data_IF_661869889133
#
_entry.id   IF_661869889133
#
_cell.length_a   1.000
_cell.length_b   1.000
_cell.length_c   1.000
_cell.angle_alpha   90.00
_cell.angle_beta   90.00
_cell.angle_gamma   90.00
#
_symmetry.space_group_name_H-M   'P 1'
#
loop_
_entity.id
_entity.type
_entity.pdbx_description
1 polymer ?
#
# COMPACT_ATOMS: atom_id res chain seq x y z
N UNK A 1 80.53 -23.73 -48.15
CA UNK A 1 80.13 -22.50 -47.04
C UNK A 1 78.58 -22.39 -47.43
N UNK A 2 78.48 -22.53 -46.03
CA UNK A 2 76.59 -21.50 -45.75
C UNK A 2 75.55 -22.41 -46.36
N UNK A 3 74.79 -22.77 -45.58
CA UNK A 3 74.08 -23.11 -44.33
C UNK A 3 73.35 -21.26 -44.66
N UNK A 4 72.09 -21.48 -43.95
CA UNK A 4 70.95 -20.40 -43.65
C UNK A 4 70.10 -19.84 -44.71
N UNK A 5 68.81 -19.25 -44.34
CA UNK A 5 67.79 -18.88 -45.20
C UNK A 5 66.94 -19.74 -45.88
N UNK A 6 66.10 -20.53 -45.28
CA UNK A 6 64.61 -21.34 -45.33
C UNK A 6 64.19 -21.65 -43.77
N UNK A 7 64.32 -21.09 -42.88
CA UNK A 7 63.65 -21.37 -41.96
C UNK A 7 62.97 -19.89 -41.20
N UNK A 8 62.41 -18.93 -42.32
CA UNK A 8 61.49 -18.13 -41.72
C UNK A 8 60.58 -18.14 -42.58
N UNK A 9 59.60 -18.93 -43.03
CA UNK A 9 58.26 -18.75 -43.37
C UNK A 9 57.31 -19.92 -42.69
N UNK A 10 57.65 -19.98 -41.85
CA UNK A 10 56.20 -21.08 -41.08
C UNK A 10 56.97 -20.81 -39.16
N UNK A 11 56.57 -19.26 -38.98
CA UNK A 11 56.13 -18.83 -37.44
C UNK A 11 55.77 -17.97 -37.83
N UNK A 12 54.80 -17.54 -38.74
CA UNK A 12 53.45 -16.03 -38.91
C UNK A 12 52.67 -16.95 -38.51
N UNK A 13 52.04 -17.92 -38.18
CA UNK A 13 50.69 -18.36 -37.71
C UNK A 13 50.38 -18.92 -36.49
N UNK A 14 50.55 -19.10 -35.45
CA UNK A 14 51.30 -18.62 -33.89
C UNK A 14 51.06 -17.55 -33.16
N UNK A 15 50.80 -17.09 -33.81
CA UNK A 15 50.45 -15.01 -33.03
C UNK A 15 49.64 -13.98 -32.99
N UNK A 16 48.47 -15.48 -32.72
CA UNK A 16 47.28 -14.34 -32.87
C UNK A 16 46.32 -15.39 -31.59
N UNK A 17 46.66 -15.42 -30.88
CA UNK A 17 45.80 -15.38 -29.55
C UNK A 17 46.31 -14.31 -28.56
N UNK A 18 46.01 -13.10 -29.23
CA UNK A 18 45.41 -12.14 -28.30
C UNK A 18 44.87 -12.77 -26.92
N UNK A 19 45.20 -13.02 -25.80
CA UNK A 19 43.98 -12.92 -24.71
C UNK A 19 42.97 -11.95 -24.88
N UNK A 20 41.60 -12.54 -25.26
CA UNK A 20 40.77 -12.02 -25.48
C UNK A 20 40.16 -11.04 -24.42
N UNK A 21 40.30 -10.01 -24.13
CA UNK A 21 40.02 -8.60 -22.93
C UNK A 21 38.84 -8.87 -22.42
N UNK A 22 37.87 -9.78 -22.15
CA UNK A 22 36.71 -9.84 -21.79
C UNK A 22 36.24 -8.94 -20.20
N UNK A 23 37.01 -8.46 -19.78
CA UNK A 23 36.94 -7.21 -18.42
C UNK A 23 35.88 -6.24 -18.76
N UNK A 24 35.65 -5.51 -19.76
CA UNK A 24 34.86 -4.40 -20.32
C UNK A 24 33.40 -5.20 -20.54
N UNK A 25 33.17 -6.55 -20.54
CA UNK A 25 32.10 -6.89 -20.62
C UNK A 25 31.58 -7.67 -19.28
N UNK A 26 32.52 -8.53 -17.85
CA UNK A 26 32.74 -8.62 -17.08
C UNK A 26 32.14 -7.30 -15.98
N UNK A 27 32.48 -5.49 -16.32
CA UNK A 27 32.59 -5.11 -15.64
C UNK A 27 30.87 -4.27 -15.64
N UNK A 28 30.32 -4.78 -16.97
CA UNK A 28 28.76 -4.59 -17.50
C UNK A 28 28.13 -4.97 -16.53
N UNK A 29 28.36 -6.97 -16.59
CA UNK A 29 27.79 -7.45 -16.01
C UNK A 29 27.67 -6.98 -14.62
N UNK A 30 28.69 -6.84 -13.96
CA UNK A 30 28.67 -6.44 -12.37
C UNK A 30 27.82 -5.49 -12.40
N UNK A 31 28.09 -4.27 -13.21
CA UNK A 31 27.22 -3.16 -12.73
C UNK A 31 25.78 -3.43 -12.98
N UNK A 32 25.58 -4.35 -13.72
CA UNK A 32 23.64 -4.67 -13.79
C UNK A 32 23.74 -5.50 -12.92
N UNK A 33 24.54 -6.24 -12.08
CA UNK A 33 24.14 -7.26 -10.67
C UNK A 33 23.45 -5.87 -9.80
N UNK A 34 24.68 -5.18 -9.28
CA UNK A 34 24.16 -4.55 -8.44
C UNK A 34 22.80 -3.27 -8.38
N UNK A 35 22.96 -2.47 -10.11
CA UNK A 35 21.65 -2.36 -10.09
C UNK A 35 20.35 -2.94 -10.06
N UNK A 36 20.06 -4.19 -10.47
CA UNK A 36 19.45 -5.20 -10.12
C UNK A 36 18.96 -5.69 -8.48
N UNK A 37 20.32 -5.36 -7.68
CA UNK A 37 20.01 -5.43 -6.32
C UNK A 37 19.61 -4.41 -5.76
N UNK A 38 20.06 -3.21 -5.82
CA UNK A 38 19.30 -2.10 -5.55
C UNK A 38 17.87 -1.78 -5.59
N UNK A 39 17.56 -1.89 -7.21
CA UNK A 39 16.24 -2.16 -7.72
C UNK A 39 15.13 -3.22 -6.52
N UNK A 40 15.59 -4.55 -6.25
CA UNK A 40 15.00 -5.55 -5.59
C UNK A 40 14.76 -4.81 -4.07
N UNK A 41 15.94 -4.01 -3.68
CA UNK A 41 15.62 -3.61 -2.11
C UNK A 41 15.10 -2.81 -2.18
N UNK A 42 14.62 -1.63 -3.20
CA UNK A 42 14.23 -0.55 -3.16
C UNK A 42 12.32 -1.12 -3.06
N UNK A 43 11.93 -1.99 -4.29
CA UNK A 43 10.68 -2.51 -3.95
C UNK A 43 10.19 -3.10 -2.93
N UNK A 44 10.93 -3.87 -2.31
CA UNK A 44 10.82 -4.98 -0.94
C UNK A 44 10.87 -3.56 -0.06
N UNK A 45 10.90 -2.44 0.19
CA UNK A 45 11.00 -1.31 0.91
C UNK A 45 9.88 -0.86 0.73
N UNK A 46 9.69 0.00 -0.79
CA UNK A 46 8.09 0.11 -1.16
C UNK A 46 7.12 -0.47 -0.49
N UNK A 47 7.27 -1.92 -1.25
CA UNK A 47 5.81 -2.62 -0.21
C UNK A 47 5.42 -2.61 0.40
N UNK A 48 6.63 -2.44 1.80
CA UNK A 48 6.55 -2.82 2.94
C UNK A 48 6.10 -1.31 3.60
N UNK A 49 6.13 -0.27 2.84
CA UNK A 49 5.79 0.94 2.83
C UNK A 49 3.98 1.39 2.49
N UNK A 50 4.08 0.71 1.49
CA UNK A 50 2.32 0.70 1.22
C UNK A 50 1.61 -0.36 2.03
N UNK A 51 2.45 -1.54 2.79
CA UNK A 51 1.56 -1.99 3.86
C UNK A 51 1.24 -1.37 4.49
N UNK A 52 2.17 -0.77 5.48
CA UNK A 52 2.51 0.08 6.91
C UNK A 52 1.17 1.19 6.13
N UNK A 53 1.10 2.03 4.92
CA UNK A 53 0.23 2.71 4.68
C UNK A 53 -1.63 2.01 4.70
N UNK A 54 -1.69 1.04 4.32
CA UNK A 54 -2.95 0.07 4.11
C UNK A 54 -3.17 -0.01 5.75
N UNK A 55 -2.29 -0.49 6.95
CA UNK A 55 -2.82 -0.43 8.30
C UNK A 55 -3.01 0.49 8.75
N UNK A 56 -2.39 2.17 8.26
CA UNK A 56 -2.85 3.13 8.86
C UNK A 56 -4.06 3.86 8.46
N UNK A 57 -4.34 2.86 7.57
CA UNK A 57 -5.86 4.02 6.73
C UNK A 57 -6.41 2.99 6.31
N UNK A 58 -6.36 2.14 7.05
CA UNK A 58 -7.69 0.92 6.63
C UNK A 58 -8.82 0.59 7.91
N UNK A 59 -8.80 1.53 8.41
CA UNK A 59 -9.87 1.79 9.76
C UNK A 59 -9.49 1.33 11.21
N UNK A 60 -8.00 1.24 11.99
CA UNK A 60 -7.37 0.61 12.99
C UNK A 60 -7.47 1.89 14.10
N UNK A 61 -7.24 1.42 14.71
CA UNK A 61 -6.81 2.54 16.32
C UNK A 61 -5.69 2.94 16.57
N UNK A 62 -4.99 4.01 16.06
CA UNK A 62 -3.85 4.32 16.73
C UNK A 62 -3.92 4.90 17.79
N UNK A 63 -3.09 3.83 18.90
CA UNK A 63 -2.87 3.74 20.59
C UNK A 63 -1.71 4.81 20.78
N UNK A 64 -0.65 4.56 19.99
CA UNK A 64 0.80 5.30 20.53
C UNK A 64 1.60 5.93 18.91
N UNK A 65 2.08 6.84 19.19
CA UNK A 65 3.20 6.88 18.31
C UNK A 65 4.56 7.56 19.04
N UNK A 66 5.75 6.38 18.73
CA UNK A 66 6.87 7.16 19.73
C UNK A 66 7.85 6.97 18.07
N UNK A 67 8.99 6.83 18.68
CA UNK A 67 10.60 6.33 18.37
C UNK A 67 11.69 5.40 18.24
N UNK A 68 12.29 4.65 17.41
CA UNK A 68 12.71 3.79 18.03
C UNK A 68 14.25 4.29 18.66
N UNK A 69 15.05 3.05 18.77
CA UNK A 69 16.46 3.61 18.47
C UNK A 69 17.48 3.82 17.38
N UNK A 70 17.10 3.97 16.49
CA UNK A 70 17.41 4.37 14.88
C UNK A 70 16.78 5.35 14.88
N UNK A 71 15.80 5.98 15.61
CA UNK A 71 14.85 7.58 14.91
C UNK A 71 13.55 6.91 14.04
N UNK A 72 13.34 5.73 13.72
CA UNK A 72 12.21 5.67 13.08
C UNK A 72 11.15 5.68 13.96
N UNK A 73 9.84 5.68 13.49
CA UNK A 73 8.51 6.18 13.88
C UNK A 73 8.01 4.87 14.04
N UNK A 74 7.47 4.38 15.64
CA UNK A 74 6.95 3.27 16.01
C UNK A 74 5.32 3.55 16.28
N UNK A 75 4.57 3.23 15.14
CA UNK A 75 3.21 3.53 15.01
C UNK A 75 2.35 2.00 15.58
N UNK A 76 1.78 2.65 17.03
CA UNK A 76 0.92 0.88 17.66
C UNK A 76 -0.73 1.13 17.23
N UNK A 77 -1.49 -0.02 16.88
CA UNK A 77 -2.34 0.42 16.55
C UNK A 77 -3.64 -0.69 17.10
N UNK A 78 -4.27 -1.09 17.09
CA UNK A 78 -5.50 -2.08 17.44
C UNK A 78 -5.64 -2.21 15.85
N UNK A 79 -6.17 -3.75 15.47
CA UNK A 79 -6.55 -3.84 14.10
C UNK A 79 -8.28 -4.41 14.86
N UNK A 80 -8.70 -4.94 14.01
CA UNK A 80 -10.49 -4.96 13.95
C UNK A 80 -10.47 -6.03 14.80
N UNK A 81 -9.72 -7.22 15.12
CA UNK A 81 -9.20 -8.27 16.37
C UNK A 81 -9.22 -7.59 17.62
N UNK A 82 -9.15 -6.37 17.62
CA UNK A 82 -8.65 -5.65 18.93
C UNK A 82 -7.69 -6.51 19.23
N UNK A 83 -6.36 -7.02 18.47
CA UNK A 83 -5.13 -6.89 18.68
C UNK A 83 -4.03 -5.75 18.55
N UNK A 84 -3.27 -5.69 19.49
CA UNK A 84 -2.23 -4.57 19.37
C UNK A 84 -1.07 -5.24 18.29
N UNK A 85 -1.17 -3.95 17.43
CA UNK A 85 0.57 -4.19 16.32
C UNK A 85 1.33 -2.68 15.87
N UNK A 86 2.20 -3.14 15.52
CA UNK A 86 3.18 -1.98 15.24
C UNK A 86 3.65 -2.36 14.02
N UNK A 87 3.92 -0.40 13.26
CA UNK A 87 4.34 -0.32 12.03
C UNK A 87 5.78 0.27 12.53
N UNK A 88 6.95 -0.09 11.49
CA UNK A 88 7.67 1.24 11.62
C UNK A 88 8.21 1.33 10.21
N UNK A 89 8.18 3.05 10.87
CA UNK A 89 8.40 4.10 9.64
C UNK A 89 9.07 4.63 9.34
N UNK A 90 10.12 4.96 8.07
CA UNK A 90 11.55 5.63 8.06
C UNK A 90 10.33 7.24 7.32
N UNK A 91 10.61 8.13 7.67
CA UNK A 91 10.76 9.37 7.21
C UNK A 91 11.88 9.74 5.81
N UNK A 92 11.29 10.67 4.94
CA UNK A 92 12.31 11.16 4.07
C UNK A 92 11.83 12.38 3.45
N UNK A 93 12.99 13.28 3.35
CA UNK A 93 12.26 15.38 3.32
C UNK A 93 12.39 14.98 1.58
N UNK A 94 13.54 14.42 1.30
CA UNK A 94 14.18 15.53 -0.04
C UNK A 94 14.25 14.44 -1.66
N UNK A 95 13.26 13.23 -1.13
CA UNK A 95 13.45 12.44 -2.76
C UNK A 95 12.52 11.74 -2.66
N UNK A 96 11.80 12.67 -4.02
CA UNK A 96 10.65 11.44 -4.12
C UNK A 96 10.53 11.58 -5.73
N UNK A 97 10.86 10.50 -6.22
CA UNK A 97 10.60 9.54 -7.63
C UNK A 97 9.46 9.47 -7.83
N UNK A 98 8.76 9.35 -8.91
CA UNK A 98 7.33 8.94 -9.62
C UNK A 98 7.84 7.87 -9.97
N UNK A 99 6.63 6.64 -9.87
CA UNK A 99 5.34 6.98 -9.67
C UNK A 99 5.62 6.78 -7.87
N UNK A 100 4.93 7.73 -7.38
CA UNK A 100 4.31 7.43 -6.05
C UNK A 100 3.23 6.87 -5.37
N UNK A 101 2.91 5.99 -4.94
CA UNK A 101 1.92 5.06 -4.15
C UNK A 101 1.52 6.19 -2.82
N UNK A 102 0.23 6.22 -2.96
CA UNK A 102 -0.46 7.17 -1.50
C UNK A 102 -1.72 6.72 -1.42
N UNK A 103 -2.07 7.71 -0.48
CA UNK A 103 -3.61 7.05 -0.35
C UNK A 103 -4.59 8.69 -0.04
N UNK A 104 -5.90 8.89 -0.43
CA UNK A 104 -6.79 10.13 -0.48
C UNK A 104 -7.83 9.25 -0.58
N UNK A 105 -8.17 10.37 1.15
CA UNK A 105 -10.02 10.46 1.66
C UNK A 105 -10.61 10.46 0.64
N UNK A 106 -11.40 9.60 -0.15
CA UNK A 106 -12.94 9.98 -1.02
C UNK A 106 -13.44 11.13 -0.41
N UNK A 107 -14.11 12.02 -0.87
CA UNK A 107 -15.68 12.94 -0.05
C UNK A 107 -16.88 12.47 -0.58
N UNK A 108 -16.80 11.61 -1.26
CA UNK A 108 -18.27 10.89 -2.39
C UNK A 108 -18.49 9.90 -0.93
N UNK A 109 -17.52 8.84 -0.52
CA UNK A 109 -18.25 7.99 0.09
C UNK A 109 -17.25 7.58 1.60
N UNK A 110 -16.28 8.44 2.26
CA UNK A 110 -15.22 8.55 3.07
C UNK A 110 -14.48 7.64 2.71
N UNK A 111 -14.11 6.97 2.45
CA UNK A 111 -13.22 5.82 2.12
C UNK A 111 -11.77 6.32 1.52
N UNK A 112 -10.72 5.56 2.50
CA UNK A 112 -9.32 5.70 1.91
C UNK A 112 -9.48 4.98 0.17
N UNK A 113 -8.68 5.79 -0.32
CA UNK A 113 -8.59 5.20 -1.98
C UNK A 113 -7.23 5.01 -2.38
N UNK A 114 -6.76 3.91 -2.88
CA UNK A 114 -5.01 4.02 -3.21
C UNK A 114 -5.03 5.42 -4.84
N UNK A 115 -4.19 5.44 -4.35
CA UNK A 115 -3.46 6.90 -5.79
C UNK A 115 -2.27 6.56 -6.22
N UNK A 116 -2.22 7.01 -7.48
CA UNK A 116 -0.70 6.84 -8.08
C UNK A 116 -0.22 8.93 -8.50
N UNK A 117 1.00 8.55 -8.29
CA UNK A 117 1.63 9.94 -8.48
C UNK A 117 2.41 10.03 -9.66
N UNK A 118 2.58 10.57 -10.91
CA UNK A 118 3.27 10.70 -12.38
C UNK A 118 3.44 11.78 -12.47
N UNK A 119 4.67 12.48 -13.01
CA UNK A 119 4.45 13.54 -13.38
C UNK A 119 4.03 14.72 -12.43
N UNK A 120 4.84 14.74 -11.34
CA UNK A 120 3.65 15.45 -10.43
C UNK A 120 2.27 15.42 -10.37
N UNK A 121 1.25 14.99 -11.16
CA UNK A 121 -0.38 14.55 -11.23
C UNK A 121 -0.45 13.28 -10.26
N UNK A 122 -1.24 13.47 -9.65
CA UNK A 122 -2.10 12.89 -8.42
C UNK A 122 -3.34 11.98 -8.55
N UNK A 123 -3.55 10.84 -9.35
CA UNK A 123 -4.72 10.36 -9.84
C UNK A 123 -5.11 9.24 -8.70
N UNK A 124 -6.44 8.60 -9.05
CA UNK A 124 -6.72 7.46 -8.10
C UNK A 124 -5.65 6.27 -8.64
N UNK A 125 -5.47 5.27 -8.23
CA UNK A 125 -5.31 3.93 -8.38
C UNK A 125 -6.46 3.08 -8.79
N UNK A 126 -6.29 3.12 -10.46
CA UNK A 126 -7.49 2.33 -10.67
C UNK A 126 -7.61 0.87 -10.80
N UNK A 127 -8.46 -0.26 -10.69
CA UNK A 127 -8.44 -1.48 -11.31
C UNK A 127 -8.63 -1.90 -12.82
N UNK A 128 -8.41 -3.20 -13.32
CA UNK A 128 -8.98 -3.23 -14.37
C UNK A 128 -9.89 -2.62 -15.30
N UNK A 129 -10.87 -2.58 -14.87
CA UNK A 129 -12.24 -1.97 -15.05
C UNK A 129 -12.31 -0.75 -15.24
N UNK A 130 -11.40 -0.14 -14.63
CA UNK A 130 -11.19 1.45 -14.38
C UNK A 130 -12.06 2.02 -12.63
N UNK A 131 -12.37 1.24 -11.80
CA UNK A 131 -12.82 1.60 -10.44
C UNK A 131 -11.45 1.76 -9.50
N UNK A 132 -11.96 2.69 -8.76
CA UNK A 132 -10.80 3.57 -7.49
C UNK A 132 -10.60 1.93 -6.91
N UNK A 133 -9.48 2.01 -6.77
CA UNK A 133 -9.17 0.61 -5.84
C UNK A 133 -9.20 1.07 -4.34
N UNK A 134 -9.82 0.96 -2.98
CA UNK A 134 -10.07 1.45 -1.65
C UNK A 134 -8.96 0.42 -1.40
N UNK A 135 -8.93 1.74 -0.06
CA UNK A 135 -7.83 0.63 1.08
C UNK A 135 -7.98 -0.49 1.80
N UNK A 136 -9.31 -0.42 1.86
CA UNK A 136 -10.08 -1.10 2.85
C UNK A 136 -10.15 -2.27 1.54
N UNK A 137 -9.37 -3.90 2.21
CA UNK A 137 -10.31 -4.60 0.87
C UNK A 137 -8.75 -4.87 -0.12
N UNK A 138 -8.03 -4.33 -0.56
CA UNK A 138 -6.77 -4.60 -1.45
C UNK A 138 -5.95 -3.62 -0.82
N UNK A 139 -4.14 -4.58 -1.11
CA UNK A 139 -3.37 -4.01 -0.97
C UNK A 139 -2.34 -4.03 -2.47
N UNK A 140 -2.04 -2.82 -2.83
CA UNK A 140 -1.59 -3.17 -3.95
C UNK A 140 0.13 -3.46 -3.93
N UNK A 141 0.31 -4.45 -4.99
CA UNK A 141 1.72 -5.26 -5.04
C UNK A 141 2.22 -4.18 -6.33
N UNK A 142 3.49 -3.32 -5.96
CA UNK A 142 4.58 -2.50 -6.68
C UNK A 142 5.99 -3.38 -7.16
N UNK A 143 5.95 -3.84 -8.51
CA UNK A 143 7.02 -4.48 -9.16
C UNK A 143 7.67 -4.11 -10.12
N UNK A 144 8.66 -4.44 -10.64
CA UNK A 144 9.71 -3.76 -11.71
C UNK A 144 9.55 -5.47 -12.89
N UNK A 145 8.79 -5.01 -14.20
CA UNK A 145 8.94 -6.09 -15.31
C UNK A 145 10.44 -6.50 -15.99
N UNK A 146 10.60 -7.14 -16.38
CA UNK A 146 11.38 -7.27 -17.64
C UNK A 146 12.58 -6.21 -18.44
N UNK A 147 11.49 -5.28 -18.86
CA UNK A 147 12.30 -4.06 -19.31
C UNK A 147 12.54 -3.00 -18.61
N UNK A 148 12.72 -3.19 -17.13
CA UNK A 148 12.88 -1.98 -16.47
C UNK A 148 12.05 -1.05 -15.81
N UNK A 149 10.46 -1.60 -16.34
CA UNK A 149 9.17 -0.91 -15.99
C UNK A 149 8.68 -0.90 -14.75
N UNK A 150 7.88 0.10 -14.22
CA UNK A 150 7.29 0.20 -13.18
C UNK A 150 6.21 -0.71 -13.19
N UNK A 151 5.65 -1.54 -12.33
CA UNK A 151 4.25 -2.47 -12.36
C UNK A 151 3.22 -2.59 -10.98
N UNK A 152 2.10 -1.99 -11.23
CA UNK A 152 1.30 -1.92 -10.04
C UNK A 152 0.17 -3.37 -9.89
N UNK A 153 0.01 -4.08 -9.52
CA UNK A 153 -0.70 -5.12 -9.69
C UNK A 153 -0.66 -6.04 -10.93
N UNK A 154 0.42 -5.73 -11.32
CA UNK A 154 0.41 -6.78 -12.77
C UNK A 154 0.55 -6.25 -14.12
N UNK A 155 -0.06 -4.48 -13.88
CA UNK A 155 -0.33 -3.42 -14.71
C UNK A 155 1.21 -2.65 -14.80
N UNK A 156 1.24 -2.66 -16.35
CA UNK A 156 2.58 -1.30 -16.34
C UNK A 156 2.31 -0.36 -16.12
N UNK A 157 2.42 0.90 -15.23
CA UNK A 157 2.61 2.01 -14.91
C UNK A 157 3.32 2.88 -16.44
N UNK A 158 2.06 4.05 -16.60
CA UNK A 158 2.49 4.52 -18.30
C UNK A 158 2.37 6.47 -17.58
N UNK A 159 3.33 7.66 -18.15
CA UNK A 159 2.71 8.83 -18.18
C UNK A 159 1.60 9.47 -18.98
N UNK A 160 1.49 10.15 -18.93
CA UNK A 160 0.14 11.14 -19.52
C UNK A 160 0.10 10.94 -21.09
N UNK A 161 1.16 10.69 -21.20
CA UNK A 161 1.31 10.04 -22.69
C UNK A 161 1.17 8.35 -23.47
N UNK A 162 0.98 7.93 -22.41
CA UNK A 162 1.17 5.99 -22.56
C UNK A 162 2.54 5.62 -22.39
N UNK A 163 3.51 6.35 -22.22
CA UNK A 163 4.74 5.77 -22.30
C UNK A 163 5.10 4.77 -20.66
N UNK A 164 5.62 3.94 -20.97
CA UNK A 164 6.11 3.40 -19.55
C UNK A 164 6.93 4.15 -18.89
N UNK A 165 6.64 3.90 -17.63
CA UNK A 165 8.07 4.26 -16.48
C UNK A 165 9.37 3.97 -16.62
N UNK A 166 10.00 4.15 -16.51
CA UNK A 166 11.56 3.57 -16.20
C UNK A 166 11.72 3.67 -14.65
N UNK A 167 12.23 2.59 -14.17
CA UNK A 167 12.79 2.38 -12.60
C UNK A 167 13.92 3.02 -12.54
N UNK A 168 14.49 3.92 -12.05
CA UNK A 168 15.65 4.27 -11.42
C UNK A 168 16.51 4.06 -10.09
N UNK A 169 17.42 4.15 -10.09
CA UNK A 169 17.93 3.50 -8.35
C UNK A 169 17.90 4.96 -7.86
N UNK A 170 17.09 5.90 -7.88
CA UNK A 170 17.08 6.80 -6.85
C UNK A 170 16.46 6.71 -6.04
N UNK A 171 16.05 7.72 -4.82
CA UNK A 171 14.84 6.98 -3.38
C UNK A 171 14.03 7.65 -3.80
N UNK A 172 13.00 6.48 -3.30
CA UNK A 172 11.87 6.78 -3.60
C UNK A 172 11.26 6.88 -1.74
N UNK A 173 10.04 7.52 -1.38
CA UNK A 173 9.73 7.30 0.06
C UNK A 173 7.78 7.90 -0.52
N UNK A 174 7.49 6.87 0.32
CA UNK A 174 5.98 7.30 0.87
C UNK A 174 5.99 7.82 1.83
N UNK A 175 6.56 7.65 3.06
CA UNK A 175 6.22 8.70 4.00
C UNK A 175 7.26 10.21 3.73
N UNK A 176 6.81 11.39 4.09
CA UNK A 176 7.86 12.03 4.17
C UNK A 176 7.86 13.08 5.48
N UNK A 177 7.04 12.82 6.07
CA UNK A 177 7.07 13.41 7.50
C UNK A 177 6.23 12.81 8.77
N UNK A 178 6.53 12.89 9.54
CA UNK A 178 5.47 12.23 10.56
C UNK A 178 5.66 13.21 11.66
N UNK A 179 4.12 13.82 12.33
CA UNK A 179 4.45 14.83 13.39
C UNK A 179 3.45 14.29 14.05
N UNK A 180 3.47 14.96 15.13
CA UNK A 180 1.93 14.84 16.14
C UNK A 180 1.55 16.35 16.70
N UNK A 181 -0.48 16.45 15.90
CA UNK A 181 -0.71 18.31 16.49
C UNK A 181 -1.09 18.23 17.93
N UNK A 182 -1.25 19.43 18.27
CA UNK A 182 -1.21 19.93 19.60
C UNK A 182 -2.48 19.20 19.75
N UNK A 183 -3.55 19.04 19.35
CA UNK A 183 -4.84 18.31 19.68
C UNK A 183 -4.79 17.05 19.83
N UNK A 184 -3.51 16.18 19.96
CA UNK A 184 -3.35 14.77 19.97
C UNK A 184 -3.56 13.93 19.02
N UNK A 185 -3.50 14.52 17.48
CA UNK A 185 -3.44 13.72 16.77
C UNK A 185 -1.83 13.12 15.99
N UNK A 186 -2.39 11.97 15.09
CA UNK A 186 -0.95 12.15 14.20
C UNK A 186 -1.29 12.65 12.71
N UNK A 187 -0.55 13.31 12.66
CA UNK A 187 -0.04 14.21 10.96
C UNK A 187 0.70 13.48 9.49
N UNK A 188 0.73 12.90 9.04
CA UNK A 188 1.48 12.26 7.88
C UNK A 188 1.34 12.78 7.06
N UNK A 189 2.76 13.41 6.04
CA UNK A 189 2.82 13.90 5.40
C UNK A 189 3.70 12.62 4.15
N UNK A 190 2.56 12.72 3.20
CA UNK A 190 3.14 11.71 2.13
C UNK A 190 4.20 11.94 1.06
N UNK A 191 4.72 11.40 -0.07
CA UNK A 191 5.48 11.42 -0.85
C UNK A 191 4.97 12.23 -1.85
N UNK A 192 3.83 11.85 -2.36
CA UNK A 192 2.76 12.98 -3.07
C UNK A 192 1.93 14.01 -2.51
N UNK A 193 2.30 14.90 -1.52
CA UNK A 193 2.27 15.86 -0.95
C UNK A 193 1.03 15.94 -0.22
N UNK A 194 0.04 14.55 -0.22
CA UNK A 194 -1.07 14.46 0.06
C UNK A 194 -0.64 14.10 1.96
N UNK A 195 -1.83 14.77 3.06
CA UNK A 195 -2.09 14.80 4.15
C UNK A 195 -2.84 13.71 5.34
N UNK A 196 -2.76 13.26 5.72
CA UNK A 196 -3.20 11.99 7.25
C UNK A 196 -3.14 12.29 7.96
N UNK A 197 -4.69 12.02 8.78
CA UNK A 197 -4.76 12.95 10.06
C UNK A 197 -5.46 11.58 10.96
N UNK A 198 -4.87 11.26 11.90
CA UNK A 198 -5.43 9.78 12.44
C UNK A 198 -5.20 10.14 13.80
N UNK A 199 -6.06 10.17 14.38
CA UNK A 199 -6.50 10.42 15.82
C UNK A 199 -5.83 9.40 16.68
N UNK A 200 -5.11 9.69 17.94
CA UNK A 200 -4.51 8.67 18.73
C UNK A 200 -5.28 8.73 19.99
N UNK A 201 -5.60 7.53 20.30
CA UNK A 201 -6.38 7.07 21.25
C UNK A 201 -6.85 5.71 21.41
N UNK A 202 -6.70 5.02 22.86
CA UNK A 202 -6.78 3.76 23.06
C UNK A 202 -8.59 3.53 24.31
N UNK A 203 -9.48 4.41 24.20
CA UNK A 203 -10.49 4.18 25.17
C UNK A 203 -11.59 3.25 24.76
N UNK A 204 -11.97 2.92 22.79
CA UNK A 204 -12.67 1.84 22.45
C UNK A 204 -12.01 1.50 21.00
N UNK A 205 -12.07 0.48 20.69
CA UNK A 205 -12.62 -0.19 19.59
C UNK A 205 -13.59 -1.16 19.02
N UNK A 206 -13.76 -0.43 17.25
CA UNK A 206 -15.34 -1.52 17.11
C UNK A 206 -15.05 -2.62 16.10
N UNK A 207 -15.23 -3.87 16.85
CA UNK A 207 -15.00 -5.11 16.41
C UNK A 207 -16.02 -5.11 15.46
N UNK A 208 -16.13 -6.09 14.49
CA UNK A 208 -17.08 -6.85 13.44
C UNK A 208 -16.54 -8.03 13.12
N UNK A 209 -17.66 -9.22 13.51
CA UNK A 209 -17.62 -10.56 12.94
C UNK A 209 -17.76 -10.68 11.78
N UNK A 210 -16.68 -10.17 10.52
CA UNK A 210 -16.86 -10.54 9.64
C UNK A 210 -15.64 -10.18 8.71
N UNK A 211 -14.96 -10.70 7.46
CA UNK A 211 -14.26 -10.02 6.93
C UNK A 211 -14.70 -8.40 6.22
N UNK A 212 -13.34 -8.02 6.21
CA UNK A 212 -13.54 -6.59 5.43
C UNK A 212 -14.07 -6.74 3.72
N UNK A 213 -13.67 -7.31 3.42
CA UNK A 213 -14.44 -7.88 1.96
C UNK A 213 -14.86 -9.34 2.46
N UNK A 214 -16.39 -9.39 2.10
CA UNK A 214 -17.39 -10.24 2.56
C UNK A 214 -17.88 -10.75 0.99
N UNK A 215 -17.16 -11.73 0.62
CA UNK A 215 -18.08 -12.66 -0.17
C UNK A 215 -19.47 -13.12 -0.32
N UNK A 216 -20.63 -12.71 -0.85
CA UNK A 216 -22.04 -12.76 -0.93
C UNK A 216 -22.08 -14.16 -1.98
N UNK A 217 -22.61 -15.37 -1.17
CA UNK A 217 -23.21 -16.30 -2.44
C UNK A 217 -24.22 -16.15 -2.81
N UNK A 218 -24.70 -16.00 -4.26
CA UNK A 218 -25.75 -16.05 -5.13
C UNK A 218 -26.96 -16.13 -4.42
N UNK A 219 -27.40 -15.49 -4.73
CA UNK A 219 -29.45 -15.84 -3.97
C UNK A 219 -29.25 -15.37 -2.31
N UNK A 220 -28.40 -15.01 -1.98
CA UNK A 220 -28.53 -14.82 -0.30
C UNK A 220 -28.64 -13.06 -0.27
N UNK A 221 -30.27 -13.91 0.39
CA UNK A 221 -31.02 -12.29 0.77
C UNK A 221 -30.76 -11.35 2.12
N UNK A 222 -30.55 -11.95 2.84
CA UNK A 222 -29.28 -10.81 4.14
C UNK A 222 -28.51 -11.79 4.50
N UNK A 223 -27.24 -11.06 5.17
CA UNK A 223 -26.25 -11.49 6.00
C UNK A 223 -26.38 -10.76 7.23
N UNK A 224 -26.12 -11.46 8.64
CA UNK A 224 -25.77 -10.86 9.81
C UNK A 224 -24.95 -10.49 10.60
N UNK A 225 -24.05 -9.73 10.74
CA UNK A 225 -23.02 -9.23 11.46
C UNK A 225 -23.06 -8.97 12.77
N UNK A 226 -22.54 -9.97 13.75
CA UNK A 226 -22.42 -9.51 14.62
C UNK A 226 -21.27 -8.80 15.48
N UNK A 227 -21.24 -7.32 16.11
CA UNK A 227 -20.56 -6.63 17.12
C UNK A 227 -20.03 -6.69 17.89
N UNK A 228 -18.92 -5.95 18.47
CA UNK A 228 -18.35 -5.16 19.75
C UNK A 228 -17.97 -4.19 19.82
N UNK A 229 -18.20 -3.47 20.85
CA UNK A 229 -17.06 -2.52 20.99
C UNK A 229 -16.33 -2.88 22.67
N UNK A 230 -14.91 -2.97 22.62
CA UNK A 230 -14.05 -3.10 23.48
C UNK A 230 -13.32 -1.93 24.09
N UNK A 231 -12.75 -2.09 25.06
CA UNK A 231 -12.07 -1.06 25.42
C UNK A 231 -12.66 0.06 26.97
N UNK A 232 -11.79 0.78 27.49
CA UNK A 232 -11.51 1.05 29.20
C UNK A 232 -13.59 2.09 28.65
N UNK A 233 -13.34 2.58 27.43
CA UNK A 233 -14.74 3.80 27.80
C UNK A 233 -15.96 2.72 26.25
N UNK A 234 -16.00 1.33 26.26
CA UNK A 234 -16.68 0.72 25.21
C UNK A 234 -18.42 1.28 25.76
N UNK A 235 -18.61 1.41 26.94
CA UNK A 235 -19.92 1.43 27.54
C UNK A 235 -20.52 3.02 27.71
N UNK A 236 -19.52 3.98 26.78
CA UNK A 236 -19.76 5.42 26.45
C UNK A 236 -19.83 5.08 24.51
N UNK A 237 -19.32 4.67 23.93
CA UNK A 237 -19.43 4.52 22.70
C UNK A 237 -20.86 4.12 22.01
N UNK A 238 -21.35 4.53 20.69
CA UNK A 238 -22.46 4.16 20.02
C UNK A 238 -22.07 4.20 18.85
N UNK A 239 -22.98 2.87 18.55
CA UNK A 239 -22.65 2.05 17.08
C UNK A 239 -23.33 2.25 15.92
N UNK A 240 -23.18 2.74 15.00
CA UNK A 240 -24.06 3.35 13.38
C UNK A 240 -23.48 2.54 12.64
N UNK A 241 -24.48 2.88 11.38
CA UNK A 241 -24.41 2.51 9.96
C UNK A 241 -24.16 4.13 9.76
N UNK A 242 -23.05 4.53 9.47
CA UNK A 242 -22.53 5.90 8.63
C UNK A 242 -22.82 6.13 7.57
N UNK A 243 -22.66 5.02 6.55
CA UNK A 243 -22.87 4.72 5.35
C UNK A 243 -23.66 3.85 4.71
N UNK A 244 -24.07 3.47 3.55
CA UNK A 244 -24.66 2.09 3.32
C UNK A 244 -24.85 2.83 1.13
N UNK A 245 -24.44 2.18 0.79
CA UNK A 245 -24.37 1.71 -0.68
C UNK A 245 -24.98 0.10 -1.37
N UNK A 246 -25.30 0.69 -2.64
CA UNK A 246 -25.71 -0.48 -3.14
C UNK A 246 -26.59 -1.69 -2.54
N UNK A 247 -26.52 -1.60 -1.00
CA UNK A 247 -27.27 -2.84 0.08
C UNK A 247 -28.13 -1.85 0.89
N UNK A 248 -28.98 -2.91 1.57
CA UNK A 248 -29.61 -1.69 3.01
C UNK A 248 -29.18 -2.67 3.99
N UNK A 249 -28.97 -1.69 5.21
CA UNK A 249 -28.94 -2.50 6.41
C UNK A 249 -29.21 -1.71 7.78
N UNK A 250 -29.45 -2.34 8.71
CA UNK A 250 -30.41 -2.18 9.98
C UNK A 250 -28.86 -2.64 11.24
N UNK A 251 -29.38 -1.80 12.12
CA UNK A 251 -28.69 -1.97 13.47
C UNK A 251 -29.65 -2.31 14.45
N UNK A 252 -29.56 -3.42 14.81
CA UNK A 252 -29.99 -4.16 16.00
C UNK A 252 -28.65 -3.71 17.38
N UNK A 253 -28.96 -2.95 18.46
CA UNK A 253 -28.05 -2.17 19.61
C UNK A 253 -28.26 -3.28 20.74
N UNK A 254 -29.75 -4.07 21.04
CA UNK A 254 -29.85 -5.15 22.15
C UNK A 254 -28.81 -6.16 21.47
N UNK A 255 -29.28 -6.74 20.62
CA UNK A 255 -28.83 -8.23 19.88
C UNK A 255 -27.02 -7.68 19.70
N UNK A 256 -26.81 -7.01 19.26
CA UNK A 256 -25.70 -6.19 19.00
C UNK A 256 -25.21 -6.88 17.79
N UNK A 257 -26.10 -6.66 16.48
CA UNK A 257 -25.95 -7.11 15.34
C UNK A 257 -26.77 -6.48 13.84
N UNK A 258 -25.58 -6.16 13.03
CA UNK A 258 -25.84 -5.49 12.12
C UNK A 258 -26.29 -6.46 11.16
N UNK A 259 -27.39 -6.46 10.42
CA UNK A 259 -28.48 -6.81 9.29
C UNK A 259 -28.01 -6.21 7.74
N UNK A 260 -27.78 -6.81 6.89
CA UNK A 260 -27.20 -6.73 5.66
C UNK A 260 -27.96 -6.98 4.59
N UNK A 261 -29.45 -6.78 3.75
CA UNK A 261 -29.80 -7.40 2.80
C UNK A 261 -29.15 -6.81 1.40
N UNK A 262 -29.45 -7.26 0.22
CA UNK A 262 -29.11 -7.55 -0.38
C UNK A 262 -30.37 -7.94 -1.78
N UNK A 263 -30.01 -6.99 -2.97
CA UNK A 263 -31.50 -6.87 -3.49
C UNK A 263 -30.82 -8.28 -4.64
N UNK A 264 -32.14 -8.61 -6.08
CA UNK A 264 -31.88 -9.71 -6.76
C UNK A 264 -31.08 -9.18 -7.79
N UNK A 265 -29.89 -9.82 -8.10
CA UNK A 265 -28.93 -9.36 -9.08
C UNK A 265 -27.55 -8.23 -8.55
N UNK A 266 -27.35 -8.26 -7.00
CA UNK A 266 -26.27 -7.51 -6.76
C UNK A 266 -24.98 -8.37 -7.10
N UNK A 267 -24.53 -6.85 -7.48
CA UNK A 267 -23.15 -7.64 -7.79
C UNK A 267 -21.79 -6.90 -6.62
N UNK A 268 -21.64 -5.51 -5.91
CA UNK A 268 -21.01 -5.40 -5.42
C UNK A 268 -21.67 -4.22 -4.44
N UNK A 269 -21.20 -3.61 -3.49
CA UNK A 269 -22.02 -2.39 -1.96
C UNK A 269 -20.88 -2.34 -1.22
N UNK A 270 -21.41 -1.70 -0.04
CA UNK A 270 -20.66 -1.66 0.90
C UNK A 270 -21.67 -0.73 1.98
N UNK A 271 -21.03 -1.02 3.29
CA UNK A 271 -21.16 -0.21 4.66
C UNK A 271 -19.98 0.89 5.16
N UNK A 272 -20.14 1.27 5.64
CA UNK A 272 -19.63 2.29 6.94
C UNK A 272 -20.12 1.87 8.51
N UNK A 273 -19.85 1.01 8.94
CA UNK A 273 -19.57 1.33 10.43
C UNK A 273 -19.06 2.17 11.43
N UNK A 274 -19.46 3.43 11.87
CA UNK A 274 -19.03 3.75 13.20
C UNK A 274 -19.29 3.79 14.59
N UNK A 275 -18.10 3.75 15.44
CA UNK A 275 -18.26 3.71 17.09
C UNK A 275 -17.77 5.09 17.54
N UNK A 276 -18.35 5.68 17.94
CA UNK A 276 -18.20 7.26 18.59
C UNK A 276 -18.57 7.14 19.53
N UNK A 277 -18.39 8.49 20.23
CA UNK A 277 -18.35 8.98 21.47
C UNK A 277 -18.36 10.56 21.22
N UNK A 278 -17.99 11.10 22.61
CA UNK A 278 -17.91 12.70 22.48
C UNK A 278 -16.67 12.95 21.44
N UNK A 279 -15.83 12.30 21.99
CA UNK A 279 -14.19 12.59 21.69
C UNK A 279 -13.61 12.03 20.60
N UNK A 280 -13.68 10.70 20.32
CA UNK A 280 -13.73 9.83 19.38
C UNK A 280 -14.11 8.77 18.60
N UNK A 281 -13.74 8.97 17.28
CA UNK A 281 -14.25 8.04 16.12
C UNK A 281 -13.78 6.72 15.42
N UNK A 282 -14.05 5.71 15.67
CA UNK A 282 -13.70 4.50 14.48
C UNK A 282 -14.69 4.22 13.52
N UNK A 283 -13.70 4.05 12.32
CA UNK A 283 -14.48 3.70 11.28
C UNK A 283 -13.83 2.20 10.89
N UNK A 284 -15.16 1.38 10.50
CA UNK A 284 -15.21 0.11 9.64
C UNK A 284 -15.78 -0.08 9.05
N UNK A 285 -15.21 0.23 7.48
CA UNK A 285 -15.82 -0.03 6.20
C UNK A 285 -15.96 -1.77 6.23
N UNK A 286 -17.10 -1.97 5.82
CA UNK A 286 -17.34 -3.69 4.67
C UNK A 286 -17.97 -3.69 3.74
N UNK A 287 -17.11 -4.11 2.75
CA UNK A 287 -17.48 -4.76 0.70
C UNK A 287 -17.85 -5.82 1.15
N UNK A 288 -18.63 -5.84 0.40
CA UNK A 288 -19.48 -6.78 -0.32
C UNK A 288 -19.38 -7.43 -1.76
N UNK A 289 -18.83 -8.72 -2.38
CA UNK A 289 -19.21 -8.23 -3.33
C UNK A 289 -19.45 -10.36 -3.83
N UNK A 290 -20.14 -10.23 -4.54
CA UNK A 290 -21.14 -11.25 -5.28
C UNK A 290 -19.99 -12.19 -5.36
N UNK A 291 -20.44 -13.30 -5.38
CA UNK A 291 -19.34 -14.71 -5.69
C UNK A 291 -20.25 -15.96 -6.48
#
# INVERSE_FOLDING_TARGET
>A
MKYIYYSILLVFLLGACSDYDDTPIKDKIDDFKQRIEMLQEKVSALNRDIDNLSYLTNGNVITSVTKNSDGKYVITYLDSSNQEKAVVVATQEDVIEAPILGVRLSTDDNLYYWTVTVDDETTWLEDADGGKVPVYGHTPEVSVDANGYWVVDGAVLTDQYGNPIEVTTDETAIFREISRSDDGYLRIKLGNGEELSLPIFNAFNLLLQTETVTLVERGTSAIAIPYSVEGADADKAIVAISQVEAVSAAIDTVNKTITVNFENGFEEGHIIVSAYNLEHLVLRPILFKSK
#
